data_IF_773239137477
#
_entry.id   IF_773239137477
#
_cell.length_a   1.000
_cell.length_b   1.000
_cell.length_c   1.000
_cell.angle_alpha   90.00
_cell.angle_beta   90.00
_cell.angle_gamma   90.00
#
_symmetry.space_group_name_H-M   'P 1'
#
loop_
_entity.id
_entity.type
_entity.pdbx_description
1 polymer ?
#
# COMPACT_ATOMS: atom_id res chain seq x y z
N UNK A 1 2.08 -18.95 3.04
CA UNK A 1 1.23 -18.29 1.61
C UNK A 1 1.37 -16.65 2.53
N UNK A 2 2.00 -15.69 1.58
CA UNK A 2 2.56 -14.41 2.29
C UNK A 2 1.30 -13.41 2.11
N UNK A 3 0.58 -14.09 1.02
CA UNK A 3 -0.35 -12.84 0.58
C UNK A 3 -1.58 -12.64 1.63
N UNK A 4 -1.92 -11.96 2.35
CA UNK A 4 -3.13 -11.84 3.88
C UNK A 4 -4.22 -10.72 3.18
N UNK A 5 -5.32 -11.24 2.53
CA UNK A 5 -6.65 -10.48 2.43
C UNK A 5 -7.22 -10.12 3.62
N UNK A 6 -7.46 -8.57 3.72
CA UNK A 6 -8.43 -7.75 4.96
C UNK A 6 -9.41 -7.21 3.95
N UNK A 7 -10.56 -7.70 4.23
CA UNK A 7 -12.19 -7.31 3.70
C UNK A 7 -12.53 -6.43 4.53
N UNK A 8 -13.28 -5.08 4.33
CA UNK A 8 -13.89 -3.95 5.16
C UNK A 8 -15.39 -4.11 4.66
N UNK A 9 -16.14 -3.47 5.84
CA UNK A 9 -17.64 -3.20 5.29
C UNK A 9 -18.07 -2.52 3.78
N UNK A 10 -16.76 -1.27 3.93
CA UNK A 10 -17.03 -0.34 2.61
C UNK A 10 -15.12 0.34 2.55
N UNK A 11 -15.50 1.18 1.69
CA UNK A 11 -14.60 2.29 1.18
C UNK A 11 -13.51 2.78 2.26
N UNK A 12 -14.65 3.37 3.17
CA UNK A 12 -13.86 4.15 4.32
C UNK A 12 -13.56 3.30 4.87
N UNK A 13 -13.81 2.26 5.50
CA UNK A 13 -13.03 1.18 6.50
C UNK A 13 -11.81 0.87 6.36
N UNK A 14 -11.92 0.53 4.81
CA UNK A 14 -10.70 -0.05 4.01
C UNK A 14 -9.43 1.26 4.03
N UNK A 15 -9.93 2.15 3.95
CA UNK A 15 -8.87 3.72 3.31
C UNK A 15 -8.56 3.80 5.12
N UNK A 16 -9.14 3.90 5.95
CA UNK A 16 -8.98 3.72 7.73
C UNK A 16 -8.18 2.80 7.73
N UNK A 17 -8.53 1.83 7.44
CA UNK A 17 -7.53 0.36 8.46
C UNK A 17 -5.86 0.97 7.37
N UNK A 18 -6.06 0.99 5.93
CA UNK A 18 -5.01 1.05 5.16
C UNK A 18 -3.96 2.45 5.94
N UNK A 19 -4.58 3.23 5.91
CA UNK A 19 -3.76 4.73 6.56
C UNK A 19 -3.18 4.17 8.17
N UNK A 20 -3.84 4.04 8.66
CA UNK A 20 -3.55 3.15 10.28
C UNK A 20 -2.02 2.09 10.29
N UNK A 21 -1.84 1.23 9.17
CA UNK A 21 -1.28 0.09 8.54
C UNK A 21 0.10 0.78 8.45
N UNK A 22 -0.28 2.08 7.71
CA UNK A 22 1.19 2.61 6.83
C UNK A 22 1.41 3.51 7.92
N UNK A 23 1.20 4.06 8.99
CA UNK A 23 1.13 5.02 9.95
C UNK A 23 2.23 4.34 11.06
N UNK A 24 1.79 2.89 11.16
CA UNK A 24 2.33 1.77 12.26
C UNK A 24 3.82 1.53 11.05
N UNK A 25 3.44 0.90 9.93
CA UNK A 25 4.60 0.91 9.54
C UNK A 25 5.75 2.17 9.55
N UNK A 26 5.63 3.05 9.64
CA UNK A 26 6.58 4.48 9.84
C UNK A 26 6.83 4.44 11.16
N UNK A 27 6.07 4.17 12.33
CA UNK A 27 6.72 4.01 13.77
C UNK A 27 7.52 2.68 13.69
N UNK A 28 6.98 1.83 13.38
CA UNK A 28 8.10 0.81 13.50
C UNK A 28 9.57 0.60 12.88
N UNK A 29 9.47 1.20 11.91
CA UNK A 29 10.31 1.47 11.04
C UNK A 29 10.88 2.94 10.62
N UNK A 30 11.44 3.66 11.72
CA UNK A 30 11.90 5.24 11.15
C UNK A 30 12.95 5.49 10.14
N UNK A 31 13.34 4.77 9.64
CA UNK A 31 14.32 5.05 8.29
C UNK A 31 13.47 4.01 7.04
N UNK A 32 12.24 3.88 7.08
CA UNK A 32 11.26 3.72 6.11
C UNK A 32 11.61 4.25 4.63
N UNK A 33 12.09 3.69 3.87
CA UNK A 33 11.83 4.34 2.13
C UNK A 33 10.45 3.99 1.58
N UNK A 34 9.25 4.79 1.17
CA UNK A 34 7.79 4.22 1.32
C UNK A 34 7.84 4.54 -0.52
N UNK A 35 7.21 3.79 -1.23
CA UNK A 35 6.92 4.20 -2.84
C UNK A 35 5.21 4.44 -2.49
N UNK A 36 4.90 5.74 -3.17
CA UNK A 36 3.35 5.86 -3.28
C UNK A 36 2.72 5.85 -4.35
N UNK A 37 2.13 4.72 -5.33
CA UNK A 37 1.43 5.18 -6.18
C UNK A 37 -0.63 4.60 -6.15
N UNK A 38 -1.07 5.51 -5.98
CA UNK A 38 -2.90 5.59 -5.70
C UNK A 38 -3.78 6.24 -6.83
N UNK A 39 -4.18 5.30 -6.94
CA UNK A 39 -5.35 5.63 -8.17
C UNK A 39 -6.76 6.68 -7.30
N UNK A 40 -7.28 7.08 -8.27
CA UNK A 40 -8.19 8.29 -7.53
C UNK A 40 -9.36 7.44 -6.50
N UNK A 41 -9.66 5.91 -6.50
CA UNK A 41 -10.58 5.57 -5.52
C UNK A 41 -9.71 4.78 -4.59
N UNK A 42 -8.36 4.89 -4.28
CA UNK A 42 -8.17 5.07 -3.22
C UNK A 42 -6.99 5.86 -2.44
N UNK A 43 -7.80 7.48 -3.33
CA UNK A 43 -7.17 8.70 -2.49
C UNK A 43 -7.42 8.53 -1.45
N UNK A 44 -8.77 8.15 -0.70
CA UNK A 44 -9.22 8.78 0.56
C UNK A 44 -7.94 7.87 1.74
N UNK A 45 -7.18 6.95 1.39
CA UNK A 45 -5.90 6.08 2.17
C UNK A 45 -5.24 7.29 2.46
N UNK A 46 -5.02 8.40 1.83
CA UNK A 46 -4.25 9.55 2.02
C UNK A 46 -4.81 10.42 3.15
N UNK A 47 -6.04 10.56 2.93
CA UNK A 47 -6.81 11.46 4.18
C UNK A 47 -6.69 10.41 5.07
N UNK A 48 -7.08 9.07 5.21
CA UNK A 48 -7.15 8.67 6.43
C UNK A 48 -5.82 8.44 7.05
N UNK A 49 -4.32 8.44 6.25
CA UNK A 49 -3.30 7.88 6.66
C UNK A 49 -2.99 9.42 7.58
N UNK A 50 -3.06 10.69 7.10
CA UNK A 50 -3.50 12.24 7.99
C UNK A 50 -3.68 11.99 9.38
N UNK A 51 -5.47 11.66 8.98
CA UNK A 51 -5.99 11.80 10.51
C UNK A 51 -5.19 10.97 11.35
N UNK A 52 -4.43 9.38 10.86
CA UNK A 52 -3.89 8.25 11.68
C UNK A 52 -2.73 9.00 12.11
N UNK A 53 -1.68 10.07 12.05
CA UNK A 53 -0.83 10.90 12.09
C UNK A 53 -1.00 11.82 13.31
N UNK A 54 -2.14 12.68 12.69
CA UNK A 54 -2.33 13.67 13.99
C UNK A 54 -3.12 13.01 15.03
N UNK A 55 -3.67 11.90 15.30
CA UNK A 55 -3.90 10.95 16.60
C UNK A 55 -2.46 10.61 16.80
N UNK A 56 -1.97 9.67 16.43
CA UNK A 56 -0.31 9.29 16.60
C UNK A 56 0.61 9.58 15.91
N UNK A 57 1.34 10.46 16.55
CA UNK A 57 2.41 11.44 15.89
C UNK A 57 3.64 10.33 15.57
N UNK A 58 4.04 10.76 14.14
CA UNK A 58 5.25 9.92 14.07
C UNK A 58 6.84 10.91 13.65
N UNK A 59 7.80 10.29 14.36
CA UNK A 59 8.86 11.54 13.61
C UNK A 59 9.23 10.88 12.08
N UNK A 60 9.09 11.93 10.90
CA UNK A 60 9.23 11.89 9.88
C UNK A 60 10.83 11.84 9.72
N UNK A 61 11.92 12.17 10.37
CA UNK A 61 13.16 13.29 10.36
C UNK A 61 13.94 12.24 9.23
N UNK A 62 13.62 10.66 9.41
CA UNK A 62 14.70 10.10 8.49
C UNK A 62 13.66 8.85 7.57
N UNK A 63 12.01 9.63 6.96
CA UNK A 63 11.71 8.53 5.99
C UNK A 63 11.56 9.48 4.81
N UNK A 64 11.81 8.79 3.72
CA UNK A 64 11.92 9.19 2.96
C UNK A 64 10.54 8.61 1.96
N UNK A 65 10.36 9.57 0.65
CA UNK A 65 9.01 9.06 0.30
C UNK A 65 9.16 9.45 -1.62
N UNK A 66 8.55 8.57 -2.11
CA UNK A 66 9.09 7.96 -3.10
C UNK A 66 7.31 8.72 -4.14
N UNK A 67 6.91 9.86 -4.33
CA UNK A 67 5.34 10.32 -4.70
C UNK A 67 5.50 10.11 -6.32
N UNK A 68 4.89 8.77 -7.06
CA UNK A 68 4.17 8.70 -8.53
C UNK A 68 3.36 9.76 -8.70
N UNK A 69 2.24 9.97 -7.72
CA UNK A 69 1.16 10.82 -7.97
C UNK A 69 1.57 12.46 -7.95
N UNK A 70 2.27 13.31 -7.93
CA UNK A 70 2.25 14.45 -7.44
C UNK A 70 1.80 14.96 -6.48
N UNK A 71 1.53 14.33 -5.44
CA UNK A 71 1.47 15.11 -3.78
C UNK A 71 2.11 15.08 -3.07
N UNK A 72 2.98 16.08 -3.51
CA UNK A 72 4.49 16.77 -2.82
C UNK A 72 4.01 17.33 -1.20
N UNK A 73 2.97 17.92 -1.78
CA UNK A 73 2.39 19.23 -0.71
C UNK A 73 2.00 18.08 0.39
N UNK A 74 0.89 17.01 0.27
CA UNK A 74 0.19 16.01 1.05
C UNK A 74 1.60 15.87 2.03
N UNK A 75 2.78 14.80 1.41
CA UNK A 75 3.59 14.82 2.65
C UNK A 75 4.02 15.48 3.43
N UNK A 76 4.30 16.85 2.68
CA UNK A 76 5.06 18.09 3.51
C UNK A 76 4.01 18.83 4.88
N UNK A 77 2.93 18.63 4.18
CA UNK A 77 1.83 18.29 5.35
C UNK A 77 1.69 17.42 6.55
N UNK A 78 2.18 16.39 6.04
CA UNK A 78 2.41 15.12 6.71
C UNK A 78 3.34 15.14 7.70
N UNK A 79 3.98 16.32 7.58
CA UNK A 79 5.57 15.68 8.47
C UNK A 79 6.73 15.69 7.59
N UNK A 80 6.32 14.94 6.69
CA UNK A 80 7.56 14.52 5.48
C UNK A 80 8.88 15.99 5.49
N UNK A 81 10.11 15.83 5.64
CA UNK A 81 10.93 17.18 4.89
C UNK A 81 10.85 17.16 3.68
N UNK A 82 10.88 18.34 3.24
CA UNK A 82 10.41 18.43 1.74
C UNK A 82 11.83 17.94 0.71
N UNK A 83 12.50 17.68 1.21
CA UNK A 83 14.06 17.39 0.81
C UNK A 83 13.92 15.72 0.61
N UNK A 84 12.96 15.02 1.54
CA UNK A 84 13.19 13.86 1.77
C UNK A 84 11.81 13.20 0.88
N UNK A 85 11.01 13.83 -0.01
CA UNK A 85 10.01 13.76 -0.83
C UNK A 85 10.48 13.91 -2.37
N UNK A 86 10.62 12.79 -2.85
CA UNK A 86 11.15 12.42 -4.40
C UNK A 86 9.89 12.19 -5.35
N UNK A 87 9.58 12.79 -6.15
CA UNK A 87 9.09 13.28 -7.11
C UNK A 87 9.83 11.54 -8.35
N UNK A 88 9.54 11.12 -8.29
CA UNK A 88 9.54 9.62 -9.34
C UNK A 88 8.07 9.64 -10.45
N UNK A 89 8.68 8.75 -11.50
CA UNK A 89 7.42 8.59 -12.68
C UNK A 89 7.76 7.40 -13.17
N UNK A 90 6.86 6.81 -13.44
CA UNK A 90 6.60 5.46 -13.95
C UNK A 90 7.51 4.73 -14.88
N UNK A 91 8.39 5.27 -15.68
CA UNK A 91 9.23 5.27 -16.38
C UNK A 91 10.72 5.14 -15.94
N UNK A 92 10.76 5.97 -14.68
CA UNK A 92 11.68 5.61 -13.85
C UNK A 92 12.79 4.38 -12.73
N UNK A 93 13.71 3.94 -12.57
CA UNK A 93 13.91 2.97 -11.27
C UNK A 93 14.31 3.48 -10.49
N UNK A 94 13.29 3.05 -9.70
CA UNK A 94 12.78 3.00 -8.12
C UNK A 94 14.62 2.90 -7.46
N UNK A 95 15.11 1.29 -7.60
CA UNK A 95 16.25 1.45 -6.87
C UNK A 95 17.23 2.44 -7.37
N UNK A 96 17.54 2.55 -8.76
CA UNK A 96 18.49 3.77 -8.99
C UNK A 96 18.29 4.91 -8.31
N UNK A 97 16.87 5.51 -8.21
CA UNK A 97 16.81 6.73 -7.09
C UNK A 97 17.70 6.51 -5.62
N UNK A 98 17.51 5.48 -5.55
CA UNK A 98 17.05 4.92 -4.14
C UNK A 98 19.23 4.75 -3.55
N UNK A 99 19.95 4.40 -4.60
CA UNK A 99 20.91 4.22 -4.58
C UNK A 99 21.81 5.83 -4.86
N UNK A 100 21.72 6.36 -5.86
CA UNK A 100 21.95 7.70 -6.18
C UNK A 100 21.88 9.05 -5.12
N UNK A 101 20.22 8.90 -4.46
CA UNK A 101 19.55 9.79 -3.73
C UNK A 101 19.70 9.79 -2.34
N UNK A 102 19.26 8.40 -2.07
CA UNK A 102 18.83 8.15 -1.03
C UNK A 102 19.89 7.27 -0.04
N UNK A 103 20.94 7.61 0.60
CA UNK A 103 22.20 6.93 1.16
C UNK A 103 21.54 7.19 2.62
N UNK A 104 21.01 5.81 3.06
CA UNK A 104 20.63 6.03 4.54
C UNK A 104 21.49 4.46 5.23
N UNK A 105 22.50 4.61 6.16
CA UNK A 105 23.04 3.57 6.45
C UNK A 105 22.47 2.35 6.79
N UNK A 106 21.26 2.03 7.36
CA UNK A 106 20.52 1.24 8.01
C UNK A 106 19.61 0.33 7.21
N UNK A 107 19.83 1.37 5.60
CA UNK A 107 18.26 0.28 4.58
C UNK A 107 18.99 -0.11 3.44
N UNK A 108 20.74 0.61 3.12
CA UNK A 108 21.06 -0.07 2.54
C UNK A 108 20.44 0.11 0.92
N UNK A 109 19.99 1.50 0.97
CA UNK A 109 19.18 1.67 -0.55
C UNK A 109 17.72 0.93 -0.95
N UNK A 110 17.29 -0.10 -0.06
CA UNK A 110 16.48 -0.65 -0.32
C UNK A 110 14.81 0.04 -0.17
N UNK A 111 14.15 -0.34 -0.74
CA UNK A 111 13.02 0.06 -0.60
C UNK A 111 11.76 -0.40 0.26
N UNK A 112 11.53 0.03 1.24
CA UNK A 112 11.01 -0.63 2.11
C UNK A 112 9.48 -0.62 2.49
N UNK A 113 8.61 -0.08 1.64
CA UNK A 113 7.67 -0.55 2.26
C UNK A 113 6.96 0.46 0.14
N UNK A 114 5.76 -0.36 -0.41
CA UNK A 114 4.95 0.23 -1.50
C UNK A 114 3.59 0.17 -1.73
N UNK A 115 2.93 1.16 -1.71
CA UNK A 115 1.47 1.25 -1.30
C UNK A 115 0.92 2.18 -2.69
N UNK A 116 0.43 0.89 -3.52
CA UNK A 116 0.08 0.72 -4.54
C UNK A 116 -1.30 0.20 -4.77
N UNK A 117 -2.30 0.74 -5.78
CA UNK A 117 -3.40 0.52 -6.01
C UNK A 117 -3.33 -0.32 -7.95
N UNK A 118 -4.55 -0.79 -8.37
CA UNK A 118 -4.96 -1.31 -9.79
C UNK A 118 -5.90 -0.89 -9.96
N UNK A 119 -5.89 -0.89 -11.12
CA UNK A 119 -7.18 -0.73 -12.12
C UNK A 119 -8.13 -1.57 -12.41
N UNK A 120 -9.17 -1.58 -12.60
CA UNK A 120 -10.57 -2.22 -12.83
C UNK A 120 -9.93 -3.57 -14.38
N UNK A 121 -8.79 -3.27 -15.19
CA UNK A 121 -8.74 -4.53 -15.79
C UNK A 121 -7.36 -5.22 -14.70
N UNK A 122 -6.95 -5.16 -13.89
CA UNK A 122 -5.72 -5.70 -12.74
C UNK A 122 -4.68 -5.07 -13.45
N UNK A 123 -4.62 -3.84 -14.09
CA UNK A 123 -3.04 -3.35 -14.58
C UNK A 123 -2.29 -2.81 -13.40
N UNK A 124 -0.88 -3.32 -13.79
CA UNK A 124 0.10 -3.30 -12.90
C UNK A 124 0.75 -2.58 -13.44
N UNK A 125 1.58 -1.22 -13.26
CA UNK A 125 3.02 -0.59 -14.20
C UNK A 125 3.72 -1.62 -14.13
N UNK A 126 4.61 -1.67 -15.34
CA UNK A 126 5.85 -2.83 -15.26
C UNK A 126 7.09 -1.95 -14.22
N UNK A 127 7.30 -0.99 -14.53
CA UNK A 127 8.63 -0.23 -13.26
C UNK A 127 8.01 -0.49 -11.94
N UNK A 128 6.82 0.31 -11.77
CA UNK A 128 6.50 -0.22 -10.38
C UNK A 128 6.10 -1.44 -10.13
N UNK A 129 6.05 -2.58 -10.93
CA UNK A 129 5.84 -4.19 -10.68
C UNK A 129 7.70 -4.34 -9.86
N UNK A 130 8.31 -4.14 -11.13
CA UNK A 130 9.41 -4.58 -10.72
C UNK A 130 9.97 -4.06 -9.21
N UNK A 131 9.97 -2.86 -9.14
CA UNK A 131 9.96 -2.34 -7.78
C UNK A 131 9.37 -2.77 -6.70
N UNK A 132 8.13 -2.93 -7.08
CA UNK A 132 7.22 -3.66 -5.64
C UNK A 132 7.92 -5.13 -5.44
N UNK A 133 8.59 -5.97 -6.43
CA UNK A 133 9.19 -7.26 -6.06
C UNK A 133 10.07 -7.27 -5.38
N UNK A 134 10.90 -5.86 -5.07
CA UNK A 134 12.38 -5.67 -4.32
C UNK A 134 11.57 -5.12 -2.55
N UNK A 135 10.36 -4.38 -2.93
CA UNK A 135 9.99 -3.91 -1.41
C UNK A 135 9.84 -4.80 -0.47
N UNK A 136 10.32 -4.35 0.77
CA UNK A 136 10.12 -5.45 1.75
C UNK A 136 8.71 -5.88 2.21
N UNK A 137 7.70 -4.96 1.96
CA UNK A 137 6.15 -4.59 2.10
C UNK A 137 5.96 -3.84 1.09
N UNK A 138 4.38 -4.69 0.90
CA UNK A 138 3.43 -4.09 -0.51
C UNK A 138 2.38 -4.23 0.69
N UNK A 139 1.37 -3.32 0.36
CA UNK A 139 0.10 -2.69 0.62
C UNK A 139 -0.19 -2.25 -0.76
N UNK A 140 -1.41 -3.57 -1.19
CA UNK A 140 -2.84 -2.81 -1.87
C UNK A 140 -3.70 -2.39 -1.76
N UNK A 141 -4.07 -1.58 -2.13
CA UNK A 141 -5.54 -1.29 -1.65
C UNK A 141 -6.43 -1.18 -2.95
N UNK A 142 -7.40 -1.83 -2.84
CA UNK A 142 -8.00 -1.83 -4.22
C UNK A 142 -9.99 -2.10 -3.00
N UNK A 143 -10.61 -1.24 -3.79
CA UNK A 143 -11.79 -0.68 -3.65
C UNK A 143 -13.01 -0.73 -4.37
N UNK A 144 -14.41 -1.14 -5.02
CA UNK A 144 -15.38 -1.01 -5.47
C UNK A 144 -15.50 -2.23 -6.30
N UNK A 145 -17.07 -2.40 -6.37
CA UNK A 145 -17.34 -3.31 -6.99
C UNK A 145 -17.24 -3.75 -8.20
N UNK A 146 -16.31 -3.08 -9.53
CA UNK A 146 -15.69 -2.95 -10.39
C UNK A 146 -14.41 -4.09 -10.26
N UNK A 147 -13.79 -4.15 -9.50
CA UNK A 147 -12.55 -4.76 -8.49
C UNK A 147 -12.63 -6.08 -8.58
N UNK A 148 -14.60 -6.50 -8.49
CA UNK A 148 -14.51 -7.64 -8.18
C UNK A 148 -13.79 -9.10 -8.96
N UNK A 149 -14.12 -8.99 -9.97
CA UNK A 149 -13.91 -10.14 -11.15
C UNK A 149 -11.53 -9.81 -11.18
N UNK A 150 -11.67 -8.63 -11.05
CA UNK A 150 -9.63 -8.74 -11.05
C UNK A 150 -9.36 -9.46 -9.11
N UNK A 151 -9.88 -9.00 -7.91
CA UNK A 151 -9.68 -9.98 -6.99
C UNK A 151 -9.65 -11.25 -7.61
N UNK A 152 -10.59 -11.47 -7.54
CA UNK A 152 -11.15 -12.98 -7.84
C UNK A 152 -10.08 -13.54 -8.45
N UNK A 153 -9.71 -13.29 -9.56
CA UNK A 153 -8.78 -13.37 -10.55
C UNK A 153 -7.25 -13.40 -9.40
N UNK A 154 -6.59 -12.45 -8.84
CA UNK A 154 -5.87 -12.67 -7.97
C UNK A 154 -5.77 -13.67 -6.80
N UNK A 155 -7.40 -14.01 -6.36
CA UNK A 155 -7.10 -15.23 -5.25
C UNK A 155 -6.97 -16.53 -6.00
N UNK A 156 -7.55 -16.69 -6.82
CA UNK A 156 -7.01 -17.90 -8.12
C UNK A 156 -6.16 -18.73 -8.57
N UNK A 157 -5.80 -17.50 -9.41
CA UNK A 157 -4.36 -18.10 -10.24
C UNK A 157 -3.01 -17.71 -9.22
N UNK A 158 -2.53 -19.12 -9.87
CA UNK A 158 -1.23 -19.56 -9.51
C UNK A 158 0.30 -19.16 -9.96
N UNK A 159 -0.14 -17.95 -10.36
CA UNK A 159 1.15 -17.10 -10.93
C UNK A 159 1.74 -17.87 -12.23
N UNK A 160 0.73 -18.82 -13.04
CA UNK A 160 1.06 -19.28 -14.36
C UNK A 160 0.87 -18.56 -15.29
N UNK A 161 -0.35 -17.54 -15.32
CA UNK A 161 -0.95 -16.55 -16.29
C UNK A 161 -0.28 -15.56 -16.55
N UNK A 162 -0.58 -14.76 -17.53
CA UNK A 162 -0.26 -13.15 -18.11
C UNK A 162 -0.75 -12.20 -17.00
N UNK A 163 -1.56 -12.44 -15.87
CA UNK A 163 -1.88 -11.78 -15.32
C UNK A 163 -1.11 -11.91 -13.90
N UNK A 164 -0.74 -10.02 -14.84
CA UNK A 164 0.62 -9.48 -13.38
C UNK A 164 0.59 -9.28 -12.15
N UNK A 165 -0.78 -8.79 -11.62
CA UNK A 165 -1.11 -9.20 -10.25
C UNK A 165 -0.62 -10.41 -9.50
N UNK A 166 -0.86 -11.49 -10.27
CA UNK A 166 -0.42 -12.73 -9.55
C UNK A 166 0.77 -13.07 -8.99
N UNK A 167 1.83 -12.69 -9.76
CA UNK A 167 3.16 -12.21 -9.56
C UNK A 167 3.66 -12.30 -7.73
N UNK A 168 2.31 -11.18 -7.58
CA UNK A 168 2.81 -10.57 -6.03
C UNK A 168 2.60 -12.13 -5.19
N UNK A 169 2.06 -13.14 -5.80
CA UNK A 169 1.84 -14.05 -4.68
C UNK A 169 2.99 -14.61 -4.17
N UNK A 170 4.36 -14.85 -5.04
CA UNK A 170 5.53 -14.93 -4.66
C UNK A 170 6.32 -14.18 -3.57
N UNK A 171 5.98 -13.33 -3.37
CA UNK A 171 6.47 -12.14 -2.63
C UNK A 171 6.05 -12.24 -0.88
N UNK A 172 7.04 -12.21 -0.43
CA UNK A 172 7.04 -12.20 1.05
C UNK A 172 6.21 -11.86 1.66
N UNK A 173 5.50 -10.53 1.88
CA UNK A 173 4.55 -10.13 2.65
C UNK A 173 3.91 -9.08 1.73
N UNK A 174 2.64 -9.46 1.44
CA UNK A 174 1.89 -8.70 0.64
C UNK A 174 0.07 -8.50 1.80
N UNK A 175 0.16 -7.07 1.76
CA UNK A 175 -1.52 -7.64 2.51
C UNK A 175 -2.31 -6.46 1.24
N UNK A 176 -3.73 -7.39 1.12
CA UNK A 176 -4.83 -6.94 -0.02
C UNK A 176 -5.84 -6.18 0.68
N UNK A 177 -6.37 -4.85 0.85
CA UNK A 177 -7.27 -3.94 1.91
C UNK A 177 -8.21 -3.60 1.04
N UNK A 178 -8.67 -4.37 1.02
CA UNK A 178 -10.78 -4.40 0.15
C UNK A 178 -11.24 -3.86 0.90
N UNK A 179 -12.62 -3.64 0.17
CA UNK A 179 -13.82 -3.66 0.53
C UNK A 179 -14.53 -4.54 0.06
N UNK A 180 -16.07 -4.67 1.15
CA UNK A 180 -17.02 -5.64 0.37
C UNK A 180 -17.61 -5.54 -0.91
N UNK A 181 -17.59 -4.60 -1.52
CA UNK A 181 -17.49 -4.77 -3.07
C UNK A 181 -16.97 -5.21 -3.77
N UNK A 182 -15.57 -4.59 -3.77
CA UNK A 182 -14.60 -5.48 -4.44
C UNK A 182 -13.81 -7.05 -3.93
N UNK A 183 -14.27 -7.59 -2.58
CA UNK A 183 -14.24 -8.81 -2.22
C UNK A 183 -14.99 -9.90 -2.21
N UNK A 184 -16.37 -9.08 -3.33
CA UNK A 184 -17.86 -10.19 -2.92
C UNK A 184 -17.17 -11.61 -3.96
N UNK A 185 -16.32 -11.81 -5.23
CA UNK A 185 -16.27 -13.00 -5.45
C UNK A 185 -15.22 -13.40 -5.19
N UNK A 186 -14.74 -13.34 -3.37
CA UNK A 186 -14.04 -14.22 -2.79
C UNK A 186 -14.42 -14.97 -1.79
N UNK A 187 -13.97 -15.85 -1.58
CA UNK A 187 -14.84 -17.36 -0.02
C UNK A 187 -15.21 -16.57 0.70
N UNK A 188 -16.09 -17.09 1.26
CA UNK A 188 -17.23 -16.69 2.65
C UNK A 188 -15.85 -16.77 3.80
N UNK A 189 -14.59 -17.19 4.63
CA UNK A 189 -13.80 -17.69 5.36
C UNK A 189 -12.98 -16.47 5.00
N UNK A 190 -12.57 -16.28 3.46
CA UNK A 190 -12.33 -15.00 3.56
C UNK A 190 -12.29 -13.75 3.66
N UNK A 191 -13.63 -13.69 3.31
CA UNK A 191 -14.34 -12.42 3.83
C UNK A 191 -14.47 -12.33 5.26
N UNK A 192 -14.68 -13.52 6.03
CA UNK A 192 -15.27 -13.39 7.50
C UNK A 192 -14.13 -13.26 8.67
N UNK A 193 -13.14 -13.83 7.98
CA UNK A 193 -11.19 -13.51 9.23
C UNK A 193 -11.10 -11.78 9.15
N UNK A 194 -11.66 -10.73 8.34
CA UNK A 194 -11.26 -9.49 8.39
C UNK A 194 -12.70 -8.40 9.57
N UNK A 195 -13.85 -8.82 9.33
CA UNK A 195 -14.37 -8.76 10.50
C UNK A 195 -14.50 -8.78 12.00
N UNK A 196 -13.44 -9.73 12.35
CA UNK A 196 -12.88 -9.69 13.54
C UNK A 196 -12.00 -8.93 14.32
N UNK A 197 -11.07 -8.11 13.46
CA UNK A 197 -10.33 -7.00 13.94
C UNK A 197 -11.08 -6.07 13.54
N UNK A 198 -12.17 -5.45 13.36
CA UNK A 198 -13.03 -4.79 13.38
C UNK A 198 -13.91 -4.13 14.59
N UNK A 199 -14.29 -5.42 15.47
CA UNK A 199 -14.69 -5.38 16.80
C UNK A 199 -14.24 -5.25 17.95
N UNK A 200 -12.40 -5.19 17.83
CA UNK A 200 -11.12 -5.14 18.62
C UNK A 200 -11.52 -3.69 18.92
N UNK A 201 -11.30 -2.76 17.83
CA UNK A 201 -10.77 -1.28 17.55
C UNK A 201 -12.31 -0.21 17.77
N UNK A 202 -13.86 -1.05 18.11
CA UNK A 202 -14.69 -0.48 18.69
C UNK A 202 -14.99 -0.47 20.18
N UNK A 203 -14.40 -1.36 21.05
CA UNK A 203 -14.15 -1.67 22.42
C UNK A 203 -13.05 -0.67 22.96
N UNK A 204 -12.15 -0.43 22.42
CA UNK A 204 -11.24 0.63 23.14
C UNK A 204 -11.42 2.08 22.99
N UNK A 205 -12.99 2.56 22.36
CA UNK A 205 -13.06 4.23 22.53
C UNK A 205 -13.67 4.29 23.89
#
# INVERSE_FOLDING_TARGET
MAMNFKVFEDKQHAADYAGDIIRKQFNNNPTTIAGFHLNKDSAPVLDELKKSVDRNAVDFSQINILDYDDNHSFYEALGVPSEQVYSISLDDDAESLINDRIKTKENKGKLTLQVVSIDNTGHLDVNIRQGLMKAREIILVVTGAEKSEVIKRLYEENGKSNFLPADLKVHRMVTVVLDRAAADGLPEDVKAVSYTHLRAHETEA
#
